data_IF_852067927065
#
_entry.id   IF_852067927065
#
_cell.length_a   1.000
_cell.length_b   1.000
_cell.length_c   1.000
_cell.angle_alpha   90.00
_cell.angle_beta   90.00
_cell.angle_gamma   90.00
#
_symmetry.space_group_name_H-M   'P 1'
#
loop_
_entity.id
_entity.type
_entity.pdbx_description
1 polymer ?
#
# COMPACT_ATOMS: atom_id res chain seq x y z
N UNK A 1 52.32 -32.01 -20.59
CA UNK A 1 52.42 -32.87 -19.82
C UNK A 1 51.04 -33.37 -19.18
N UNK A 2 50.27 -33.38 -19.15
CA UNK A 2 49.27 -33.94 -18.31
C UNK A 2 49.26 -35.09 -17.63
N UNK A 3 49.36 -35.04 -16.17
CA UNK A 3 49.70 -36.18 -15.25
C UNK A 3 48.37 -36.82 -14.97
N UNK A 4 48.32 -38.38 -15.60
CA UNK A 4 47.39 -39.10 -15.67
C UNK A 4 47.50 -39.93 -14.22
N UNK A 5 46.55 -39.28 -13.13
CA UNK A 5 46.16 -39.52 -11.83
C UNK A 5 45.75 -41.55 -12.18
N UNK A 6 46.21 -42.57 -11.86
CA UNK A 6 45.53 -43.56 -12.07
C UNK A 6 45.18 -44.13 -10.46
N UNK A 7 43.48 -44.19 -10.33
CA UNK A 7 43.33 -45.33 -9.18
C UNK A 7 43.46 -46.73 -9.22
N UNK A 8 43.98 -47.24 -7.92
CA UNK A 8 44.62 -48.52 -8.37
C UNK A 8 43.30 -49.32 -7.81
N UNK A 9 42.45 -49.03 -7.24
CA UNK A 9 41.53 -49.92 -6.83
C UNK A 9 40.50 -50.14 -8.17
N UNK A 10 40.06 -49.23 -9.41
CA UNK A 10 39.47 -49.46 -9.95
C UNK A 10 39.92 -48.60 -11.75
N UNK A 11 41.16 -48.11 -11.21
CA UNK A 11 41.88 -47.76 -12.85
C UNK A 11 41.56 -46.80 -13.47
N UNK A 12 40.88 -45.94 -12.97
CA UNK A 12 40.25 -44.33 -12.77
C UNK A 12 41.71 -43.71 -13.72
N UNK A 13 41.64 -43.20 -14.82
CA UNK A 13 42.07 -42.08 -15.86
C UNK A 13 41.99 -40.89 -15.51
N UNK A 14 42.47 -39.75 -15.15
CA UNK A 14 41.85 -38.18 -15.44
C UNK A 14 41.87 -37.97 -16.85
N UNK A 15 40.95 -36.87 -17.64
CA UNK A 15 39.32 -37.34 -18.33
C UNK A 15 39.99 -37.22 -20.01
N UNK A 16 40.03 -38.68 -20.40
CA UNK A 16 40.50 -38.89 -21.94
C UNK A 16 39.32 -40.29 -22.13
N UNK A 17 38.69 -41.19 -21.30
CA UNK A 17 37.78 -42.11 -20.94
C UNK A 17 36.73 -41.54 -21.43
N UNK A 18 36.00 -43.06 -22.12
CA UNK A 18 34.71 -43.12 -22.46
C UNK A 18 33.51 -43.56 -21.47
N UNK A 19 32.82 -43.02 -21.58
CA UNK A 19 31.78 -43.08 -19.97
C UNK A 19 31.34 -44.44 -20.29
N UNK A 20 30.99 -45.44 -20.75
CA UNK A 20 31.01 -46.80 -21.04
C UNK A 20 31.50 -47.30 -19.61
N UNK A 21 32.63 -46.85 -19.15
CA UNK A 21 33.72 -47.84 -18.24
C UNK A 21 33.67 -47.18 -16.75
N UNK A 22 32.59 -46.33 -16.95
CA UNK A 22 32.39 -45.35 -15.53
C UNK A 22 31.32 -45.89 -15.06
N UNK A 23 30.39 -46.35 -15.73
CA UNK A 23 29.10 -46.70 -14.96
C UNK A 23 29.35 -47.24 -13.49
N UNK A 24 30.29 -48.18 -13.08
CA UNK A 24 30.83 -49.44 -12.35
C UNK A 24 31.50 -48.75 -11.09
N UNK A 25 32.25 -47.47 -10.91
CA UNK A 25 33.31 -47.09 -10.18
C UNK A 25 32.44 -46.90 -8.74
N UNK A 26 33.12 -47.96 -8.12
CA UNK A 26 31.84 -48.08 -6.31
C UNK A 26 32.89 -46.64 -5.80
N UNK A 27 33.74 -45.76 -6.42
CA UNK A 27 34.26 -45.06 -5.39
C UNK A 27 33.80 -43.64 -5.75
N UNK A 28 32.75 -42.61 -4.97
CA UNK A 28 32.20 -41.87 -4.74
C UNK A 28 33.11 -40.33 -4.99
N UNK A 29 34.16 -40.50 -4.84
CA UNK A 29 34.91 -39.30 -5.16
C UNK A 29 35.60 -39.27 -6.64
N UNK A 30 35.95 -40.48 -7.65
CA UNK A 30 35.79 -40.47 -8.73
C UNK A 30 34.72 -39.91 -9.30
N UNK A 31 33.40 -40.32 -9.19
CA UNK A 31 32.22 -39.94 -10.11
C UNK A 31 32.27 -38.38 -9.39
N UNK A 32 32.37 -37.68 -8.76
CA UNK A 32 32.66 -36.28 -8.42
C UNK A 32 33.12 -35.81 -8.99
N UNK A 33 34.76 -36.14 -9.20
CA UNK A 33 36.11 -35.63 -10.05
C UNK A 33 35.21 -35.30 -11.18
N UNK A 34 34.78 -36.54 -12.07
CA UNK A 34 34.23 -36.80 -13.74
C UNK A 34 32.98 -36.06 -13.59
N UNK A 35 32.26 -35.73 -12.98
CA UNK A 35 30.96 -34.91 -13.24
C UNK A 35 31.30 -33.28 -12.95
N UNK A 36 32.30 -33.36 -11.96
CA UNK A 36 32.83 -31.86 -11.89
C UNK A 36 33.55 -31.48 -13.63
N UNK A 37 33.94 -32.50 -13.75
CA UNK A 37 34.39 -32.15 -15.24
C UNK A 37 33.83 -32.13 -16.57
N UNK A 38 33.13 -32.64 -16.38
CA UNK A 38 31.41 -33.04 -17.52
C UNK A 38 31.01 -31.40 -17.07
N UNK A 39 30.89 -31.21 -15.93
CA UNK A 39 30.23 -29.58 -15.93
C UNK A 39 30.75 -28.78 -16.27
N UNK A 40 31.88 -29.02 -16.35
CA UNK A 40 33.23 -27.28 -16.33
C UNK A 40 33.52 -27.25 -18.00
N UNK A 41 33.66 -29.11 -18.35
CA UNK A 41 34.52 -28.62 -19.76
C UNK A 41 33.15 -28.66 -21.26
N UNK A 42 31.61 -28.93 -20.76
CA UNK A 42 30.92 -29.06 -21.77
C UNK A 42 30.46 -30.22 -22.01
N UNK A 43 30.92 -31.60 -21.47
CA UNK A 43 30.83 -32.54 -22.14
C UNK A 43 29.74 -33.09 -21.94
N UNK A 44 29.23 -33.81 -23.48
CA UNK A 44 27.77 -34.01 -23.35
C UNK A 44 27.75 -35.36 -23.02
N UNK A 45 27.23 -35.73 -22.28
CA UNK A 45 27.19 -37.16 -21.73
C UNK A 45 25.26 -37.46 -21.85
N UNK A 46 25.09 -38.87 -22.21
CA UNK A 46 23.86 -39.46 -22.74
C UNK A 46 22.84 -39.51 -21.33
N UNK A 47 22.16 -39.34 -21.42
CA UNK A 47 20.73 -39.06 -20.17
C UNK A 47 20.68 -39.84 -19.38
N UNK A 48 20.54 -41.50 -19.89
CA UNK A 48 20.38 -42.42 -19.00
C UNK A 48 21.39 -42.62 -18.31
N UNK A 49 23.14 -42.66 -18.90
CA UNK A 49 24.24 -42.38 -17.75
C UNK A 49 24.20 -41.15 -16.50
N UNK A 50 23.73 -40.36 -17.09
CA UNK A 50 23.42 -39.22 -15.92
C UNK A 50 22.64 -39.40 -15.16
N UNK A 51 21.09 -39.96 -15.07
CA UNK A 51 20.04 -40.32 -14.23
C UNK A 51 20.19 -41.38 -13.55
N UNK A 52 21.14 -42.85 -13.58
CA UNK A 52 21.64 -43.70 -12.55
C UNK A 52 22.50 -42.70 -11.59
N UNK A 53 22.54 -41.92 -11.62
CA UNK A 53 22.80 -40.93 -10.38
C UNK A 53 22.24 -40.09 -9.42
N UNK A 54 20.86 -40.00 -9.88
CA UNK A 54 19.82 -39.89 -8.97
C UNK A 54 19.78 -40.44 -7.61
N UNK A 55 20.04 -41.68 -7.47
CA UNK A 55 19.64 -42.40 -6.29
C UNK A 55 21.11 -42.37 -5.48
N UNK A 56 22.22 -42.44 -6.28
CA UNK A 56 23.10 -42.18 -5.29
C UNK A 56 23.65 -41.47 -3.99
N UNK A 57 23.89 -42.27 -3.07
CA UNK A 57 23.80 -42.10 -1.54
C UNK A 57 24.34 -40.64 -0.97
N UNK A 58 25.22 -40.31 -2.27
CA UNK A 58 26.19 -38.80 -1.30
C UNK A 58 25.62 -37.84 -2.65
N UNK A 59 24.51 -36.98 -1.55
CA UNK A 59 23.77 -35.72 -2.36
C UNK A 59 24.74 -34.79 -3.25
N UNK A 60 25.92 -34.41 -3.01
CA UNK A 60 26.59 -33.82 -4.33
C UNK A 60 26.87 -34.28 -5.39
N UNK A 61 26.67 -35.97 -5.34
CA UNK A 61 26.78 -36.62 -6.59
C UNK A 61 25.46 -36.73 -7.31
N UNK A 62 24.42 -36.32 -6.79
CA UNK A 62 23.17 -35.94 -7.32
C UNK A 62 22.61 -34.55 -7.59
N UNK A 63 23.21 -33.74 -6.88
CA UNK A 63 22.97 -32.30 -7.32
C UNK A 63 23.96 -32.29 -8.64
N UNK A 64 25.27 -33.05 -8.67
CA UNK A 64 25.94 -32.77 -9.68
C UNK A 64 25.18 -33.22 -10.89
N UNK A 65 24.81 -34.45 -11.07
CA UNK A 65 23.74 -35.26 -11.79
C UNK A 65 22.46 -34.57 -12.28
N UNK A 66 21.81 -34.14 -10.90
CA UNK A 66 20.80 -32.92 -11.75
C UNK A 66 21.11 -31.77 -12.45
N UNK A 67 22.60 -31.24 -12.25
CA UNK A 67 22.62 -29.42 -12.47
C UNK A 67 23.08 -30.62 -14.64
N UNK A 68 24.01 -31.40 -14.76
CA UNK A 68 23.96 -32.08 -16.16
C UNK A 68 23.17 -32.64 -16.50
N UNK A 69 22.09 -33.02 -15.99
CA UNK A 69 20.30 -33.82 -16.75
C UNK A 69 19.95 -32.28 -17.21
N UNK A 70 19.88 -31.13 -15.83
CA UNK A 70 19.27 -30.03 -16.66
C UNK A 70 19.95 -29.13 -17.60
N UNK A 71 21.09 -28.98 -17.89
CA UNK A 71 21.52 -28.34 -18.77
C UNK A 71 21.75 -28.81 -20.20
N UNK A 72 21.80 -30.31 -20.15
CA UNK A 72 21.85 -31.10 -21.89
C UNK A 72 20.75 -31.46 -21.98
N UNK A 73 19.22 -31.34 -21.33
CA UNK A 73 18.20 -31.95 -21.19
C UNK A 73 16.96 -31.45 -21.15
N UNK A 74 17.27 -30.51 -20.04
CA UNK A 74 16.43 -29.50 -19.41
C UNK A 74 15.79 -29.97 -18.32
N UNK A 75 14.36 -30.19 -17.91
CA UNK A 75 13.35 -29.97 -16.78
C UNK A 75 12.04 -31.22 -17.42
N UNK A 76 12.57 -32.27 -17.30
CA UNK A 76 11.30 -33.32 -17.36
C UNK A 76 10.98 -34.34 -15.82
N UNK A 77 10.06 -35.22 -16.23
CA UNK A 77 9.72 -36.16 -15.21
C UNK A 77 10.42 -36.96 -14.45
N UNK A 78 12.21 -37.13 -14.88
CA UNK A 78 12.66 -38.12 -14.23
C UNK A 78 13.39 -37.28 -13.39
N UNK A 79 12.97 -35.73 -13.16
CA UNK A 79 13.76 -34.99 -12.00
C UNK A 79 12.96 -34.84 -11.19
N UNK A 80 11.64 -35.37 -11.06
CA UNK A 80 10.48 -35.39 -10.32
C UNK A 80 11.57 -35.52 -8.64
N UNK A 81 12.03 -36.05 -8.60
CA UNK A 81 12.89 -37.00 -7.56
C UNK A 81 12.94 -35.68 -6.66
N UNK A 82 13.39 -34.39 -7.07
CA UNK A 82 14.09 -33.54 -6.59
C UNK A 82 13.39 -32.55 -5.97
N UNK A 83 12.18 -32.91 -5.80
CA UNK A 83 10.86 -31.81 -5.20
C UNK A 83 11.19 -32.80 -3.53
N UNK A 84 11.68 -34.08 -3.53
CA UNK A 84 11.08 -34.81 -2.35
C UNK A 84 13.08 -35.01 -1.67
N UNK A 85 14.19 -34.53 -2.36
CA UNK A 85 14.91 -35.33 -2.35
C UNK A 85 15.36 -34.26 -0.36
N UNK A 86 15.65 -35.64 0.10
CA UNK A 86 16.57 -34.76 1.29
C UNK A 86 17.53 -33.98 1.37
N UNK A 87 18.37 -33.70 0.44
CA UNK A 87 19.74 -33.06 0.54
C UNK A 87 18.17 -31.22 -0.33
N UNK A 88 18.24 -30.75 0.60
CA UNK A 88 17.89 -29.52 0.03
C UNK A 88 18.32 -28.55 -0.60
N UNK A 89 19.62 -28.80 -0.60
CA UNK A 89 19.89 -27.59 -2.16
C UNK A 89 19.59 -28.36 -3.45
N UNK A 90 19.36 -29.97 -3.29
CA UNK A 90 18.74 -30.09 -4.67
C UNK A 90 17.33 -29.52 -4.34
N UNK A 91 16.35 -29.43 -3.42
CA UNK A 91 15.42 -29.17 -3.67
C UNK A 91 15.19 -27.24 -3.50
N UNK A 92 16.12 -26.95 -3.26
CA UNK A 92 16.38 -25.62 -3.93
C UNK A 92 16.94 -25.06 -5.37
N UNK A 93 17.51 -25.95 -5.81
CA UNK A 93 18.19 -25.73 -7.34
C UNK A 93 16.32 -26.47 -8.27
N UNK A 94 15.87 -27.32 -8.11
CA UNK A 94 14.65 -27.68 -8.72
C UNK A 94 13.52 -26.31 -8.69
N UNK A 95 13.29 -25.36 -7.92
CA UNK A 95 12.45 -23.96 -7.51
C UNK A 95 12.06 -23.85 -8.78
N UNK A 96 12.73 -23.25 -9.17
CA UNK A 96 12.70 -22.40 -10.65
C UNK A 96 12.50 -23.39 -11.90
N UNK A 97 12.37 -24.36 -11.64
CA UNK A 97 12.53 -25.32 -13.07
C UNK A 97 11.27 -26.22 -13.02
N UNK A 98 10.96 -26.83 -11.55
CA UNK A 98 9.74 -27.15 -11.78
C UNK A 98 7.83 -26.64 -11.96
N UNK A 99 7.21 -27.51 -12.51
CA UNK A 99 6.20 -26.77 -12.80
C UNK A 99 5.55 -26.12 -11.65
N UNK A 100 4.66 -24.92 -12.14
CA UNK A 100 4.36 -24.47 -10.93
C UNK A 100 3.46 -24.84 -10.06
N UNK A 101 2.57 -25.92 -10.48
CA UNK A 101 1.51 -26.37 -9.75
C UNK A 101 2.25 -27.52 -8.27
N UNK A 102 3.34 -27.62 -8.43
CA UNK A 102 4.26 -28.19 -7.80
C UNK A 102 5.48 -28.14 -6.80
N UNK A 103 4.89 -26.54 -6.19
CA UNK A 103 5.84 -25.67 -5.87
C UNK A 103 4.92 -25.93 -4.54
N UNK A 104 3.64 -26.58 -3.80
CA UNK A 104 2.86 -26.75 -3.16
C UNK A 104 3.75 -27.44 -2.41
N UNK A 105 4.09 -28.79 -3.12
CA UNK A 105 4.89 -29.68 -2.71
C UNK A 105 5.82 -29.24 -1.16
N UNK A 106 6.40 -28.14 -1.42
CA UNK A 106 7.55 -27.54 -0.94
C UNK A 106 7.49 -25.99 -0.22
N UNK A 107 6.21 -25.54 0.18
CA UNK A 107 5.94 -24.53 0.73
C UNK A 107 5.64 -24.59 2.43
N UNK A 108 5.56 -25.98 2.95
CA UNK A 108 5.85 -26.47 4.28
C UNK A 108 7.00 -26.92 4.29
N UNK A 109 8.30 -26.87 3.77
CA UNK A 109 9.60 -27.21 3.72
C UNK A 109 9.97 -27.19 4.85
N UNK A 110 10.57 -28.25 5.51
CA UNK A 110 11.31 -27.81 6.70
C UNK A 110 12.67 -27.06 6.88
N UNK A 111 13.34 -26.94 5.97
CA UNK A 111 14.08 -25.99 5.34
C UNK A 111 13.79 -24.68 4.80
N UNK A 112 14.21 -23.27 5.52
CA UNK A 112 13.86 -22.13 6.05
C UNK A 112 14.52 -21.01 4.47
N UNK A 113 15.20 -22.09 3.72
CA UNK A 113 15.57 -21.57 2.35
C UNK A 113 15.25 -21.84 1.31
N UNK A 114 14.64 -23.09 1.63
CA UNK A 114 13.64 -24.11 0.29
C UNK A 114 12.31 -23.14 0.85
N UNK A 115 11.45 -22.60 1.66
CA UNK A 115 10.44 -22.11 2.28
C UNK A 115 10.55 -21.18 1.46
N UNK A 116 11.57 -19.90 1.46
CA UNK A 116 11.58 -18.96 1.33
C UNK A 116 11.99 -18.74 -0.31
N UNK A 117 12.91 -19.58 -0.56
CA UNK A 117 12.97 -19.68 -2.35
C UNK A 117 11.43 -20.08 -3.01
N UNK A 118 10.86 -20.72 -2.41
CA UNK A 118 9.45 -21.07 -2.58
C UNK A 118 8.18 -19.84 -3.42
N UNK A 119 8.22 -19.39 -1.75
CA UNK A 119 7.69 -18.18 -1.71
C UNK A 119 8.32 -16.99 -2.81
N UNK A 120 9.17 -16.58 -2.86
CA UNK A 120 9.52 -15.66 -3.93
C UNK A 120 9.80 -16.38 -5.21
N UNK A 121 9.71 -17.34 -5.48
CA UNK A 121 9.16 -18.10 -7.07
C UNK A 121 7.76 -17.78 -7.17
N UNK A 122 6.79 -17.79 -6.18
CA UNK A 122 5.97 -17.28 -6.52
C UNK A 122 5.46 -16.53 -6.95
N UNK A 123 5.74 -15.21 -6.23
CA UNK A 123 6.10 -14.04 -6.13
C UNK A 123 6.45 -13.56 -7.91
N UNK A 124 7.47 -14.05 -7.99
CA UNK A 124 8.34 -13.23 -8.88
C UNK A 124 7.77 -14.19 -10.59
N UNK A 125 7.05 -15.78 -10.34
CA UNK A 125 6.53 -16.39 -11.72
C UNK A 125 5.09 -15.75 -11.94
N UNK A 126 5.77 -15.25 -13.54
CA UNK A 126 4.59 -14.58 -14.40
C UNK A 126 3.22 -15.55 -14.41
N UNK A 127 2.30 -15.76 -14.03
CA UNK A 127 1.41 -16.93 -13.72
C UNK A 127 -0.30 -16.28 -13.04
N UNK A 128 -1.32 -16.27 -13.58
CA UNK A 128 -2.08 -15.82 -13.01
C UNK A 128 -2.71 -15.94 -11.66
N UNK A 129 -3.34 -14.64 -11.23
CA UNK A 129 -3.78 -14.72 -9.56
C UNK A 129 -4.27 -16.13 -9.27
N UNK A 130 -5.26 -16.59 -10.34
CA UNK A 130 -5.89 -17.52 -9.68
C UNK A 130 -5.05 -18.83 -9.51
N UNK A 131 -3.78 -18.99 -10.13
CA UNK A 131 -3.00 -20.22 -10.26
C UNK A 131 -2.40 -19.80 -8.82
N UNK A 132 -1.70 -18.82 -8.95
CA UNK A 132 -1.05 -18.50 -7.07
C UNK A 132 -1.99 -18.71 -6.13
N UNK A 133 -2.83 -18.49 -6.48
CA UNK A 133 -4.66 -19.08 -4.92
C UNK A 133 -4.11 -20.21 -4.66
N UNK A 134 -4.55 -21.05 -5.91
CA UNK A 134 -4.23 -22.60 -5.41
C UNK A 134 -3.56 -23.59 -4.86
N UNK A 135 -2.13 -22.29 -4.91
CA UNK A 135 -0.96 -22.77 -3.94
C UNK A 135 -0.98 -22.50 -2.47
N UNK A 136 -1.69 -21.64 -2.20
CA UNK A 136 -1.75 -20.96 -1.28
C UNK A 136 -2.51 -20.94 -0.22
N UNK A 137 -3.28 -22.15 -0.26
CA UNK A 137 -4.29 -22.11 1.41
C UNK A 137 -3.55 -22.20 2.46
N UNK A 138 -2.22 -22.13 2.37
CA UNK A 138 -1.09 -22.56 3.70
C UNK A 138 -0.52 -21.19 4.27
N UNK A 139 -0.73 -19.64 3.61
CA UNK A 139 -0.01 -19.03 4.06
C UNK A 139 -0.24 -18.65 5.60
N UNK A 140 -1.55 -19.04 5.93
CA UNK A 140 -1.61 -18.81 7.19
C UNK A 140 -0.12 -19.20 8.64
N UNK A 141 0.47 -20.31 8.02
CA UNK A 141 1.87 -20.56 8.95
C UNK A 141 3.21 -19.56 8.17
N UNK A 142 2.83 -19.16 7.53
CA UNK A 142 4.14 -18.31 6.54
C UNK A 142 3.85 -16.68 7.50
N UNK A 143 2.63 -16.38 7.66
CA UNK A 143 2.64 -15.07 7.97
C UNK A 143 2.76 -14.94 9.73
N UNK A 144 2.87 -15.95 10.25
CA UNK A 144 2.95 -16.26 11.39
C UNK A 144 4.41 -17.15 12.08
N UNK A 145 5.79 -17.09 10.81
CA UNK A 145 6.64 -17.79 10.68
C UNK A 145 7.83 -17.17 12.20
N UNK A 146 8.39 -17.91 12.72
CA UNK A 146 10.09 -17.78 13.50
C UNK A 146 10.77 -16.69 12.91
N UNK A 147 10.64 -16.48 11.26
CA UNK A 147 11.63 -16.46 10.37
C UNK A 147 10.76 -14.44 9.70
N UNK A 148 11.18 -13.98 10.01
CA UNK A 148 11.43 -12.15 9.54
C UNK A 148 10.84 -12.49 8.10
N UNK A 149 11.99 -13.05 7.20
CA UNK A 149 12.12 -13.29 5.69
C UNK A 149 10.73 -13.45 5.09
N UNK A 150 10.34 -14.44 5.25
CA UNK A 150 9.40 -15.53 5.26
C UNK A 150 8.09 -14.98 5.84
N UNK A 151 7.76 -14.11 6.34
CA UNK A 151 6.48 -13.08 6.85
C UNK A 151 6.46 -12.17 6.07
N UNK A 152 7.57 -11.34 5.19
CA UNK A 152 7.75 -10.24 4.91
C UNK A 152 7.52 -10.46 3.59
N UNK A 153 8.02 -11.57 3.18
CA UNK A 153 7.44 -12.11 1.21
C UNK A 153 6.17 -11.95 1.87
N UNK A 154 5.69 -12.98 2.36
CA UNK A 154 4.16 -13.28 2.89
C UNK A 154 3.16 -12.04 2.87
N UNK A 155 3.58 -11.20 3.83
CA UNK A 155 3.13 -9.61 3.49
C UNK A 155 3.16 -9.30 2.14
N UNK A 156 4.06 -9.56 1.62
CA UNK A 156 4.38 -9.00 0.21
C UNK A 156 3.44 -9.71 -0.73
N UNK A 157 3.46 -11.18 -0.37
CA UNK A 157 2.12 -11.86 -1.42
C UNK A 157 0.75 -11.78 -1.12
N UNK A 158 0.35 -11.05 -0.46
CA UNK A 158 -1.01 -10.84 0.18
C UNK A 158 -1.88 -9.97 -0.72
N UNK A 159 -1.21 -9.65 -1.67
CA UNK A 159 -2.00 -8.90 -3.05
C UNK A 159 -1.95 -10.20 -4.03
N UNK A 160 -1.75 -11.24 -4.15
CA UNK A 160 -2.05 -12.05 -5.12
C UNK A 160 -3.74 -12.45 -4.68
N UNK A 161 -4.36 -12.18 -3.53
CA UNK A 161 -6.19 -12.38 -3.64
C UNK A 161 -6.60 -10.95 -4.32
N UNK A 162 -6.37 -10.23 -4.99
CA UNK A 162 -6.58 -9.18 -5.96
C UNK A 162 -7.83 -10.07 -7.05
N UNK A 163 -9.15 -8.87 -7.04
CA UNK A 163 -9.94 -9.24 -7.71
C UNK A 163 -10.98 -10.78 -7.21
N UNK A 164 -11.30 -10.86 -6.00
CA UNK A 164 -11.49 -12.38 -5.67
C UNK A 164 -12.81 -11.13 -5.07
N UNK A 165 -13.52 -12.67 -4.51
CA UNK A 165 -15.47 -12.48 -3.87
C UNK A 165 -15.18 -11.71 -2.72
N UNK A 166 -15.90 -10.62 -1.77
CA UNK A 166 -16.27 -10.48 -1.26
C UNK A 166 -16.22 -11.52 0.15
N UNK A 167 -16.28 -12.45 0.54
CA UNK A 167 -16.60 -13.44 1.11
C UNK A 167 -15.51 -13.72 1.76
N UNK A 168 -14.14 -13.83 0.50
CA UNK A 168 -12.55 -14.16 0.65
C UNK A 168 -11.93 -13.37 1.41
N UNK A 169 -12.69 -11.81 1.04
CA UNK A 169 -11.95 -11.07 1.72
C UNK A 169 -12.13 -10.58 3.25
N UNK A 170 -14.00 -10.87 3.49
CA UNK A 170 -14.06 -11.42 4.78
C UNK A 170 -13.22 -12.24 5.82
N UNK A 171 -12.95 -13.70 5.07
CA UNK A 171 -11.90 -14.32 5.89
C UNK A 171 -10.42 -13.89 5.98
N UNK A 172 -10.08 -13.18 5.03
CA UNK A 172 -8.52 -12.11 4.99
C UNK A 172 -8.90 -11.36 6.30
N UNK A 173 -9.63 -10.67 6.74
CA UNK A 173 -9.56 -10.22 7.75
C UNK A 173 -10.49 -10.37 8.98
N UNK A 174 -11.10 -11.46 9.37
CA UNK A 174 -11.30 -12.23 10.30
C UNK A 174 -10.41 -13.09 11.07
N UNK A 175 -10.27 -12.76 12.44
CA UNK A 175 -9.64 -13.27 12.92
C UNK A 175 -10.28 -14.42 13.92
N UNK A 176 -10.11 -15.67 13.52
CA UNK A 176 -10.70 -17.04 14.29
C UNK A 176 -9.81 -16.80 15.53
N UNK A 177 -10.03 -17.62 16.24
CA UNK A 177 -9.80 -18.76 17.38
C UNK A 177 -8.38 -19.53 16.96
N UNK A 178 -7.04 -19.20 17.99
CA UNK A 178 -6.44 -19.64 18.11
C UNK A 178 -5.81 -20.59 17.18
N UNK A 179 -6.52 -22.08 17.00
CA UNK A 179 -6.17 -23.34 16.50
C UNK A 179 -6.18 -22.94 15.46
N UNK A 180 -6.66 -22.05 14.46
CA UNK A 180 -7.48 -22.46 13.19
C UNK A 180 -6.41 -21.99 11.77
N UNK A 181 -5.23 -21.08 12.55
CA UNK A 181 -4.10 -20.64 11.43
C UNK A 181 -3.80 -21.15 10.67
N UNK A 182 -3.83 -22.89 10.95
CA UNK A 182 -2.56 -23.68 10.56
C UNK A 182 -2.63 -24.19 9.32
N UNK A 183 -4.27 -24.07 8.75
CA UNK A 183 -4.77 -24.14 7.50
C UNK A 183 -5.97 -23.10 6.64
N UNK A 184 -5.71 -22.19 7.34
CA UNK A 184 -6.22 -20.86 6.31
C UNK A 184 -6.00 -19.73 6.17
N UNK A 185 -6.49 -18.97 5.36
CA UNK A 185 -6.10 -17.58 5.18
C UNK A 185 -7.15 -16.94 5.63
N UNK A 186 -7.85 -17.28 6.91
CA UNK A 186 -8.26 -16.51 8.02
C UNK A 186 -7.41 -15.50 8.72
N UNK A 187 -8.18 -14.31 8.69
CA UNK A 187 -6.99 -13.38 9.49
C UNK A 187 -5.83 -12.77 8.84
N UNK A 188 -5.15 -13.18 7.97
CA UNK A 188 -3.52 -13.27 7.37
C UNK A 188 -3.62 -11.76 7.00
N UNK A 189 -4.72 -10.52 6.71
CA UNK A 189 -4.58 -9.64 6.94
C UNK A 189 -4.24 -8.83 8.12
N UNK A 190 -4.84 -9.52 9.29
CA UNK A 190 -4.90 -8.49 11.18
C UNK A 190 -3.52 -9.53 11.06
N UNK A 191 -3.14 -10.51 10.99
CA UNK A 191 -1.88 -10.80 11.11
C UNK A 191 -0.61 -10.09 11.00
N UNK A 192 -0.70 -10.10 9.65
CA UNK A 192 0.09 -9.56 8.90
C UNK A 192 0.28 -7.65 9.70
N UNK A 193 -0.66 -6.85 9.87
CA UNK A 193 -0.92 -5.53 10.08
C UNK A 193 -0.74 -5.55 11.70
N UNK A 194 -0.53 -6.98 12.96
CA UNK A 194 -0.11 -6.78 14.18
C UNK A 194 0.99 -7.14 14.03
N UNK A 195 1.77 -7.21 13.14
CA UNK A 195 3.54 -7.75 13.23
C UNK A 195 4.01 -7.05 14.05
N UNK A 196 4.91 -7.73 15.18
CA UNK A 196 5.87 -7.25 15.50
C UNK A 196 7.14 -6.32 14.97
N UNK A 197 7.27 -6.37 13.86
CA UNK A 197 7.91 -6.00 12.87
C UNK A 197 7.03 -4.98 11.72
N UNK A 198 7.61 -3.67 11.87
CA UNK A 198 7.05 -2.25 11.10
C UNK A 198 7.45 -3.15 9.39
N UNK A 199 8.31 -3.73 9.09
CA UNK A 199 8.15 -3.96 7.48
C UNK A 199 7.26 -4.62 7.01
N UNK A 200 6.95 -5.89 7.59
CA UNK A 200 5.38 -6.65 7.46
C UNK A 200 4.51 -6.16 7.76
N UNK A 201 4.47 -5.17 8.62
CA UNK A 201 2.92 -4.36 8.60
C UNK A 201 2.79 -3.32 7.40
N UNK A 202 3.92 -2.74 6.69
CA UNK A 202 3.65 -1.45 6.14
C UNK A 202 3.85 -2.81 4.35
N UNK A 203 4.04 -4.03 4.48
CA UNK A 203 3.77 -4.37 3.77
C UNK A 203 2.13 -4.86 3.56
N UNK A 204 1.79 -5.60 4.78
CA UNK A 204 0.48 -5.82 4.77
C UNK A 204 -0.70 -4.46 4.27
N UNK A 205 0.03 -3.69 4.80
CA UNK A 205 -0.61 -2.33 4.51
C UNK A 205 -1.30 -1.81 2.90
N UNK A 206 0.40 -2.35 2.25
CA UNK A 206 -0.26 -2.22 0.92
C UNK A 206 -0.31 -3.16 -0.15
N UNK A 207 -0.41 -4.57 0.44
CA UNK A 207 -1.39 -4.96 -0.25
C UNK A 207 -2.67 -5.01 0.46
N UNK A 208 -2.96 -4.91 1.29
CA UNK A 208 -4.83 -4.50 1.69
C UNK A 208 -4.85 -3.34 0.98
N UNK A 209 -4.24 -2.26 0.37
CA UNK A 209 -4.51 -1.37 -0.54
C UNK A 209 -5.08 -1.76 -1.62
N UNK A 210 -3.95 -2.62 -2.58
CA UNK A 210 -4.19 -3.69 -3.80
C UNK A 210 -5.57 -4.41 -3.70
N UNK A 211 -5.94 -4.63 -2.59
CA UNK A 211 -7.00 -5.72 -2.15
C UNK A 211 -8.72 -5.16 -2.28
N UNK A 212 -7.90 -3.70 -1.72
CA UNK A 212 -9.43 -2.64 -1.90
C UNK A 212 -9.96 -2.21 -3.23
N UNK A 213 -11.22 -2.71 -2.90
CA UNK A 213 -12.37 -1.98 -3.99
C UNK A 213 -13.12 -1.57 -3.78
N UNK A 214 -14.32 -1.14 -4.36
CA UNK A 214 -15.52 -0.33 -4.21
C UNK A 214 -16.72 -1.19 -3.14
N UNK A 215 -16.97 -2.70 -3.38
CA UNK A 215 -17.27 -3.86 -2.99
C UNK A 215 -16.49 -3.40 -1.41
N UNK A 216 -15.55 -3.52 -1.33
CA UNK A 216 -15.08 -3.48 0.74
C UNK A 216 -14.35 -2.68 0.85
N UNK A 217 -14.38 -1.12 0.31
CA UNK A 217 -13.73 -0.36 0.74
C UNK A 217 -14.15 0.50 2.47
N UNK A 218 -15.21 0.15 2.68
CA UNK A 218 -15.73 0.96 3.64
C UNK A 218 -15.54 0.19 4.89
N UNK A 219 -15.14 -1.41 4.62
CA UNK A 219 -14.53 -2.44 5.95
C UNK A 219 -13.04 -2.09 5.51
N UNK A 220 -12.63 -1.66 4.51
CA UNK A 220 -10.88 -2.37 4.54
C UNK A 220 -10.72 -1.05 4.96
N UNK A 221 -11.20 0.89 4.95
CA UNK A 221 -10.67 1.88 5.36
C UNK A 221 -10.48 2.20 6.79
N UNK A 222 -10.96 1.11 7.96
CA UNK A 222 -10.82 1.38 9.05
C UNK A 222 -9.14 1.15 9.53
N UNK A 223 -9.64 -0.28 8.94
CA UNK A 223 -7.48 -1.03 9.03
C UNK A 223 -6.60 0.23 8.95
N UNK A 224 -6.70 1.10 7.60
CA UNK A 224 -6.00 2.24 7.23
C UNK A 224 -5.60 3.49 8.18
N UNK A 225 -7.05 3.74 8.74
CA UNK A 225 -7.17 4.39 10.08
C UNK A 225 -6.40 4.16 11.22
N UNK A 226 -6.80 2.62 11.46
CA UNK A 226 -6.08 2.04 12.87
C UNK A 226 -4.59 2.13 12.74
N UNK A 227 -4.00 1.54 11.32
CA UNK A 227 -2.49 1.98 11.11
C UNK A 227 -2.10 3.58 11.48
N UNK A 228 -2.89 4.58 11.25
CA UNK A 228 -2.51 6.03 11.25
C UNK A 228 -2.23 6.15 13.08
N UNK A 229 -2.60 4.97 13.61
CA UNK A 229 -2.06 5.09 15.26
C UNK A 229 -0.57 4.02 15.47
N UNK A 230 -0.21 3.44 14.20
CA UNK A 230 1.16 2.98 14.54
C UNK A 230 2.29 3.30 15.43
N UNK A 231 3.67 2.41 15.78
CA UNK A 231 4.33 3.57 16.73
C UNK A 231 5.50 3.69 15.96
N UNK A 232 5.38 3.11 14.10
CA UNK A 232 6.30 3.40 13.34
C UNK A 232 5.75 4.62 12.33
N UNK A 233 6.84 5.57 12.24
CA UNK A 233 6.28 6.68 11.17
C UNK A 233 6.63 6.26 9.39
N UNK A 234 6.95 4.76 9.26
CA UNK A 234 6.72 4.59 8.05
C UNK A 234 5.76 3.84 7.97
N UNK A 235 5.00 3.13 8.73
CA UNK A 235 3.60 2.74 8.50
C UNK A 235 2.91 3.93 8.41
N UNK A 236 2.63 4.78 9.52
CA UNK A 236 2.30 5.57 9.64
C UNK A 236 1.70 6.30 7.98
N UNK A 237 2.74 6.58 7.62
CA UNK A 237 3.35 7.42 6.41
C UNK A 237 2.62 6.39 5.38
N UNK A 238 3.00 4.90 4.62
CA UNK A 238 2.27 4.40 4.58
C UNK A 238 1.09 4.26 4.27
N UNK A 239 0.30 4.42 5.52
CA UNK A 239 -1.39 4.28 5.85
C UNK A 239 -1.81 5.82 5.39
N UNK A 240 -1.76 6.71 5.74
CA UNK A 240 -1.97 8.28 5.00
C UNK A 240 -1.83 8.24 3.36
N UNK A 241 -0.94 7.55 2.76
CA UNK A 241 -0.78 7.60 1.33
C UNK A 241 -1.76 7.07 0.76
N UNK A 242 -2.14 5.50 1.66
CA UNK A 242 -3.12 4.60 0.95
C UNK A 242 -4.34 5.53 1.03
N UNK A 243 -4.81 6.06 2.20
CA UNK A 243 -6.24 7.04 2.28
C UNK A 243 -5.98 8.13 1.28
N UNK A 244 -5.35 9.31 0.91
CA UNK A 244 -5.36 9.78 0.22
C UNK A 244 -5.93 9.26 -1.10
N UNK A 245 -4.97 8.01 -1.74
CA UNK A 245 -5.28 7.44 -2.74
C UNK A 245 -6.89 6.68 -3.00
N UNK A 246 -6.85 6.50 -1.86
CA UNK A 246 -8.64 5.49 -1.47
C UNK A 246 -9.66 6.86 -1.98
N UNK A 247 -9.49 8.02 -1.51
CA UNK A 247 -10.30 9.04 -0.57
C UNK A 247 -10.53 9.68 -2.19
N UNK A 248 -9.35 9.88 -2.62
CA UNK A 248 -9.66 10.59 -4.48
C UNK A 248 -10.56 10.00 -5.23
N UNK A 249 -10.03 8.00 -5.23
CA UNK A 249 -10.56 7.22 -6.10
C UNK A 249 -12.37 6.54 -5.48
N UNK A 250 -12.73 6.69 -4.35
CA UNK A 250 -14.02 5.99 -3.40
C UNK A 250 -14.89 7.03 -3.11
N UNK A 251 -15.78 6.98 -2.98
CA UNK A 251 -17.07 7.67 -1.94
C UNK A 251 -16.77 7.17 -0.96
N UNK A 252 -15.97 7.60 0.26
CA UNK A 252 -15.63 7.10 1.32
C UNK A 252 -16.73 7.86 2.57
N UNK A 253 -17.84 7.13 3.11
CA UNK A 253 -18.49 7.80 4.13
C UNK A 253 -17.80 7.56 5.27
N UNK A 254 -17.75 8.59 5.81
CA UNK A 254 -16.91 8.63 7.70
C UNK A 254 -17.52 8.81 8.60
N UNK A 255 -17.86 8.60 9.90
CA UNK A 255 -17.63 9.12 11.33
C UNK A 255 -16.98 9.83 12.15
N UNK A 256 -17.54 10.51 13.06
CA UNK A 256 -16.95 11.08 14.05
C UNK A 256 -15.23 10.36 14.53
N UNK A 257 -15.31 9.03 14.98
CA UNK A 257 -13.99 8.42 15.24
C UNK A 257 -12.92 8.57 14.24
N UNK A 258 -13.21 8.25 13.14
CA UNK A 258 -12.54 7.76 11.97
C UNK A 258 -11.82 9.58 11.41
N UNK A 259 -12.81 10.44 11.73
CA UNK A 259 -12.04 11.77 11.45
C UNK A 259 -11.14 11.99 12.63
N UNK A 260 -11.05 12.24 13.42
CA UNK A 260 -10.58 12.31 15.06
C UNK A 260 -9.31 11.74 14.72
N UNK A 261 -9.33 10.42 14.52
CA UNK A 261 -7.99 9.54 13.74
C UNK A 261 -7.04 10.60 12.60
N UNK A 262 -7.74 10.83 11.41
CA UNK A 262 -7.31 11.54 10.87
C UNK A 262 -6.39 13.14 10.94
N UNK A 263 -7.52 13.81 11.54
CA UNK A 263 -7.40 15.13 12.41
C UNK A 263 -6.18 14.73 13.02
N UNK A 264 -5.78 13.97 14.03
CA UNK A 264 -4.98 13.95 15.04
C UNK A 264 -3.40 14.22 14.39
N UNK A 265 -3.20 13.33 12.83
CA UNK A 265 -2.14 13.86 12.81
C UNK A 265 -1.65 14.71 12.17
N UNK A 266 -2.68 15.80 12.10
CA UNK A 266 -3.00 17.72 11.81
C UNK A 266 -1.80 18.12 12.99
N UNK A 267 -1.36 17.15 13.86
CA UNK A 267 -0.77 18.12 15.36
C UNK A 267 1.12 17.15 14.63
N UNK A 268 1.03 16.19 13.98
CA UNK A 268 2.61 15.77 13.60
C UNK A 268 2.82 17.31 12.63
N UNK A 269 4.11 17.73 13.39
CA UNK A 269 5.18 19.15 13.04
C UNK A 269 5.92 19.16 11.29
N UNK A 270 4.90 17.94 10.94
CA UNK A 270 5.13 17.56 9.23
C UNK A 270 4.83 18.34 8.04
N UNK A 271 4.69 19.15 7.25
CA UNK A 271 4.09 19.56 6.29
C UNK A 271 3.62 18.77 5.09
N UNK A 272 4.01 17.55 4.88
CA UNK A 272 3.95 16.40 3.90
C UNK A 272 2.63 16.03 4.02
N UNK A 273 2.42 15.69 5.70
CA UNK A 273 1.77 14.46 6.25
C UNK A 273 0.52 15.80 6.18
N UNK A 274 0.29 17.38 6.37
CA UNK A 274 -0.76 18.40 6.48
C UNK A 274 -1.17 18.51 4.98
N UNK A 275 -0.39 18.19 4.20
CA UNK A 275 -0.46 18.37 2.74
C UNK A 275 -1.52 17.24 2.14
N UNK A 276 -1.44 16.15 2.71
CA UNK A 276 -2.05 14.51 2.49
C UNK A 276 -3.09 15.01 3.29
N UNK A 277 -3.06 15.24 4.41
CA UNK A 277 -4.32 14.90 5.26
C UNK A 277 -5.33 16.01 4.47
N UNK A 278 -4.94 17.74 4.10
CA UNK A 278 -5.43 18.60 3.44
C UNK A 278 -6.49 17.74 2.34
N UNK A 279 -5.42 17.36 1.75
CA UNK A 279 -5.95 16.33 0.29
C UNK A 279 -7.15 15.26 0.81
N UNK A 280 -7.01 14.31 1.50
CA UNK A 280 -8.17 13.45 2.18
C UNK A 280 -9.23 14.03 2.72
N UNK A 281 -9.04 15.47 3.14
CA UNK A 281 -10.33 15.88 4.09
C UNK A 281 -11.18 16.91 2.99
N UNK A 282 -10.77 16.61 1.64
CA UNK A 282 -11.36 17.42 0.74
C UNK A 282 -12.15 16.07 0.19
N UNK A 283 -12.05 15.00 0.07
CA UNK A 283 -12.76 13.76 -0.91
C UNK A 283 -13.97 13.39 0.12
N UNK A 284 -13.65 13.46 1.28
CA UNK A 284 -14.41 12.41 2.48
C UNK A 284 -15.98 12.90 2.19
N UNK A 285 -16.55 11.51 2.37
CA UNK A 285 -18.73 12.09 2.45
C UNK A 285 -18.78 12.08 4.45
N UNK A 286 -19.77 12.88 4.53
CA UNK A 286 -19.74 12.53 5.77
C UNK A 286 -21.32 11.53 6.50
N UNK A 287 -21.10 10.68 7.81
CA UNK A 287 -22.19 10.03 7.66
C UNK A 287 -23.00 11.34 8.63
N UNK A 288 -22.61 12.16 9.47
CA UNK A 288 -22.84 13.43 10.25
C UNK A 288 -22.74 14.39 10.54
N UNK A 289 -23.11 15.61 10.99
CA UNK A 289 -22.65 17.06 10.82
C UNK A 289 -21.35 17.23 11.75
N UNK A 290 -21.43 16.30 12.96
CA UNK A 290 -20.35 16.46 13.68
C UNK A 290 -18.83 15.89 13.01
N UNK A 291 -19.12 15.45 12.20
CA UNK A 291 -17.85 15.41 11.36
C UNK A 291 -17.25 16.63 10.90
N UNK A 292 -18.34 17.46 10.47
CA UNK A 292 -17.69 18.71 10.15
C UNK A 292 -17.36 19.42 11.40
N UNK A 293 -17.91 19.47 12.89
CA UNK A 293 -17.49 20.40 13.46
C UNK A 293 -15.93 19.87 13.66
N UNK A 294 -15.84 18.41 13.93
CA UNK A 294 -14.34 18.42 14.38
C UNK A 294 -13.95 18.59 13.56
N UNK A 295 -13.90 18.52 12.15
CA UNK A 295 -12.88 19.28 11.19
C UNK A 295 -12.60 20.36 11.57
N UNK A 296 -13.74 21.22 11.48
CA UNK A 296 -13.33 22.69 12.02
C UNK A 296 -12.23 23.07 13.26
N UNK A 297 -12.54 22.45 14.13
CA UNK A 297 -11.89 22.46 15.32
C UNK A 297 -10.39 22.21 15.56
N UNK A 298 -9.85 21.29 14.03
CA UNK A 298 -8.72 20.79 14.25
C UNK A 298 -7.85 21.73 13.17
N UNK A 299 -8.79 22.22 12.13
CA UNK A 299 -8.28 23.20 10.93
C UNK A 299 -7.61 24.84 11.47
N UNK A 300 -8.87 25.10 12.45
CA UNK A 300 -8.64 26.83 12.06
C UNK A 300 -7.41 27.13 12.92
N UNK A 301 -7.16 26.43 13.39
CA UNK A 301 -5.84 27.04 14.68
C UNK A 301 -4.62 26.91 13.71
N UNK A 302 -4.57 26.02 12.98
CA UNK A 302 -3.07 25.35 12.43
C UNK A 302 -2.94 25.35 11.06
N UNK A 303 -4.40 25.36 10.05
CA UNK A 303 -3.90 25.83 8.37
C UNK A 303 -4.15 27.26 8.50
N UNK A 304 -3.46 27.45 7.13
CA UNK A 304 -3.72 28.47 6.34
C UNK A 304 -5.03 29.24 5.89
N UNK A 305 -5.30 30.33 5.62
CA UNK A 305 -6.89 30.68 5.06
C UNK A 305 -7.09 29.70 3.87
N UNK A 306 -6.18 29.94 3.35
CA UNK A 306 -6.06 29.41 1.94
C UNK A 306 -6.55 27.21 1.60
N UNK A 307 -5.83 26.92 2.81
CA UNK A 307 -6.15 25.93 2.85
C UNK A 307 -7.04 25.46 3.80
N UNK A 308 -7.62 26.30 4.82
CA UNK A 308 -9.14 26.30 5.28
C UNK A 308 -10.50 26.58 4.31
N UNK A 309 -9.99 27.46 3.28
CA UNK A 309 -11.17 27.88 2.32
C UNK A 309 -11.26 26.84 1.13
N UNK A 310 -9.82 25.97 0.56
CA UNK A 310 -9.92 25.43 -0.15
C UNK A 310 -10.87 23.80 0.46
N UNK A 311 -10.72 23.30 1.83
CA UNK A 311 -11.19 22.53 2.32
C UNK A 311 -12.71 22.46 2.09
N UNK A 312 -13.21 23.50 2.91
CA UNK A 312 -14.15 24.46 3.04
C UNK A 312 -15.29 23.86 1.68
N UNK A 313 -15.09 24.74 0.59
CA UNK A 313 -15.46 24.37 -0.66
C UNK A 313 -15.60 23.08 -1.45
N UNK A 314 -14.62 22.21 -0.73
CA UNK A 314 -14.23 20.53 -1.35
C UNK A 314 -15.72 19.74 -0.32
N UNK A 315 -15.54 20.40 1.08
CA UNK A 315 -15.98 19.50 1.52
C UNK A 315 -17.87 19.94 1.35
N UNK A 316 -18.34 21.00 1.06
CA UNK A 316 -19.58 21.56 0.73
C UNK A 316 -19.71 21.27 -0.58
N UNK A 317 -18.93 20.36 -1.36
CA UNK A 317 -19.63 20.35 -2.91
C UNK A 317 -19.85 18.80 -2.73
N UNK A 318 -18.82 17.78 -1.70
CA UNK A 318 -19.00 16.60 -1.32
C UNK A 318 -20.21 16.36 -0.41
N UNK A 319 -20.05 17.32 0.55
CA UNK A 319 -21.53 17.07 1.54
C UNK A 319 -22.52 18.12 1.60
N UNK A 320 -22.92 18.50 0.41
CA UNK A 320 -24.37 19.84 0.15
C UNK A 320 -25.27 19.81 1.44
N UNK A 321 -26.10 18.33 0.56
CA UNK A 321 -27.51 17.95 1.76
C UNK A 321 -26.98 18.08 3.74
N UNK A 322 -26.20 17.37 3.63
CA UNK A 322 -25.81 17.09 5.39
C UNK A 322 -25.92 18.57 6.03
N UNK A 323 -24.49 19.23 5.09
CA UNK A 323 -24.49 20.82 5.75
C UNK A 323 -25.69 21.75 5.42
N UNK A 324 -26.35 21.80 4.56
CA UNK A 324 -27.41 22.32 4.03
C UNK A 324 -28.75 22.37 5.35
N UNK A 325 -28.82 21.08 5.45
CA UNK A 325 -30.16 20.69 6.75
C UNK A 325 -29.38 21.07 7.79
N UNK A 326 -27.95 21.57 8.18
CA UNK A 326 -28.04 21.47 9.42
C UNK A 326 -26.88 23.05 9.74
N UNK A 327 -27.03 24.34 8.23
CA UNK A 327 -26.41 25.02 8.44
C UNK A 327 -26.36 26.25 9.75
N UNK A 328 -27.83 25.85 10.29
CA UNK A 328 -28.07 26.85 11.51
C UNK A 328 -27.34 26.53 12.80
N UNK A 329 -26.44 25.71 12.51
CA UNK A 329 -25.53 25.48 13.59
C UNK A 329 -24.52 26.36 13.45
N UNK A 330 -23.89 27.02 12.43
CA UNK A 330 -22.77 27.57 11.74
C UNK A 330 -23.62 28.62 11.33
N UNK A 331 -24.67 29.20 11.46
CA UNK A 331 -25.19 30.37 11.30
C UNK A 331 -26.16 31.19 12.70
N UNK A 332 -27.05 30.41 12.82
CA UNK A 332 -28.17 31.43 14.06
C UNK A 332 -27.20 31.16 15.48
N UNK A 333 -26.47 30.17 15.96
CA UNK A 333 -25.63 30.33 16.85
C UNK A 333 -24.03 30.84 16.81
N UNK A 334 -24.07 30.97 15.51
CA UNK A 334 -22.59 31.47 15.07
C UNK A 334 -22.37 33.21 15.85
N UNK A 335 -21.39 33.43 16.49
CA UNK A 335 -21.94 35.12 16.83
C UNK A 335 -22.12 36.04 16.23
N UNK A 336 -21.78 35.59 14.72
CA UNK A 336 -22.35 36.95 13.91
C UNK A 336 -23.30 37.65 14.24
N UNK A 337 -24.09 37.13 14.80
CA UNK A 337 -25.63 37.77 15.53
C UNK A 337 -25.70 38.39 16.99
N UNK A 338 -24.56 38.39 17.87
CA UNK A 338 -24.51 38.83 18.91
C UNK A 338 -23.51 39.97 19.50
N UNK A 339 -22.47 40.00 18.31
CA UNK A 339 -21.20 40.76 18.75
C UNK A 339 -20.52 41.36 17.58
N UNK A 340 -20.07 42.09 17.46
CA UNK A 340 -18.53 42.39 16.88
C UNK A 340 -17.98 41.77 16.39
N UNK A 341 -17.87 41.08 15.96
CA UNK A 341 -16.63 39.86 15.61
C UNK A 341 -15.48 40.64 14.52
N UNK A 342 -13.76 40.78 14.93
CA UNK A 342 -13.15 40.58 14.54
C UNK A 342 -13.10 39.47 13.12
N UNK A 343 -12.90 39.88 12.04
CA UNK A 343 -13.00 38.74 10.84
C UNK A 343 -11.34 37.79 10.88
N UNK A 344 -10.51 38.63 11.65
CA UNK A 344 -9.16 37.87 11.81
C UNK A 344 -9.40 36.53 12.51
N UNK A 345 -10.34 36.12 13.40
CA UNK A 345 -11.30 34.78 13.87
C UNK A 345 -11.21 33.77 12.99
N UNK A 346 -10.04 32.72 12.89
CA UNK A 346 -10.43 31.87 11.43
C UNK A 346 -11.66 30.94 11.95
N UNK A 347 -11.65 30.78 13.03
CA UNK A 347 -13.40 30.23 13.55
C UNK A 347 -14.72 30.68 12.86
N UNK A 348 -14.79 31.93 12.88
CA UNK A 348 -15.21 32.87 12.28
C UNK A 348 -15.96 32.69 10.73
N UNK A 349 -14.15 32.92 10.28
CA UNK A 349 -14.39 32.81 8.94
C UNK A 349 -14.26 31.47 8.51
N UNK A 350 -14.32 30.22 8.58
CA UNK A 350 -14.98 28.88 8.61
C UNK A 350 -16.19 29.03 8.35
N UNK A 351 -17.46 29.53 9.72
CA UNK A 351 -18.81 30.08 9.47
C UNK A 351 -19.26 30.59 8.45
N UNK A 352 -18.53 31.69 8.64
CA UNK A 352 -18.36 32.71 7.18
C UNK A 352 -18.47 31.84 5.81
N UNK A 353 -17.39 30.98 5.63
CA UNK A 353 -17.53 30.19 4.33
C UNK A 353 -18.46 29.48 4.04
N UNK A 354 -18.81 28.70 4.96
CA UNK A 354 -20.15 27.76 4.64
C UNK A 354 -21.32 28.52 4.75
N UNK A 355 -21.86 29.98 5.10
CA UNK A 355 -23.07 30.31 5.01
C UNK A 355 -22.88 31.22 3.54
N UNK A 356 -20.98 31.50 3.11
CA UNK A 356 -21.31 32.30 1.90
C UNK A 356 -21.71 31.24 0.53
N UNK A 357 -21.01 30.25 0.75
CA UNK A 357 -21.17 28.66 -0.02
C UNK A 357 -22.98 27.98 -0.13
N UNK A 358 -23.57 28.79 1.17
CA UNK A 358 -24.76 28.77 0.88
C UNK A 358 -25.69 29.41 -0.36
N UNK A 359 -25.06 30.68 0.59
CA UNK A 359 -25.66 31.86 -0.79
C UNK A 359 -25.34 32.16 -1.82
N UNK A 360 -23.94 31.77 -2.34
CA UNK A 360 -23.80 31.76 -3.40
C UNK A 360 -24.32 30.15 -4.46
N UNK A 361 -24.73 29.04 -3.84
CA UNK A 361 -25.60 28.62 -4.15
C UNK A 361 -27.22 28.47 -4.51
N UNK A 362 -27.39 30.04 -3.95
CA UNK A 362 -28.83 30.71 -4.07
C UNK A 362 -30.22 29.70 -3.01
N UNK A 363 -28.84 29.32 -1.91
CA UNK A 363 -30.24 28.94 -0.38
C UNK A 363 -30.31 30.05 0.59
N UNK A 364 -31.85 29.81 0.04
CA UNK A 364 -32.52 31.16 1.18
C UNK A 364 -31.90 31.33 2.62
N UNK A 365 -31.00 32.09 3.39
CA UNK A 365 -30.94 32.20 4.43
C UNK A 365 -30.87 34.04 4.98
N UNK A 366 -31.79 33.91 6.01
CA UNK A 366 -31.91 35.29 6.85
C UNK A 366 -30.95 36.09 7.30
N UNK A 367 -30.03 36.99 6.40
CA UNK A 367 -29.08 37.60 7.24
C UNK A 367 -29.01 38.98 7.49
N UNK A 368 -28.03 39.58 8.72
CA UNK A 368 -28.44 40.62 9.06
C UNK A 368 -27.55 41.25 8.28
N UNK A 369 -27.71 42.60 8.40
CA UNK A 369 -26.61 43.60 7.65
C UNK A 369 -25.10 43.34 7.29
N UNK A 370 -25.08 43.45 8.70
CA UNK A 370 -23.42 43.11 8.68
C UNK A 370 -23.23 41.91 8.20
N UNK A 371 -23.55 40.81 8.45
CA UNK A 371 -23.09 39.59 7.79
C UNK A 371 -23.39 39.04 6.37
N UNK A 372 -23.99 40.12 5.39
CA UNK A 372 -24.35 40.36 4.40
C UNK A 372 -23.53 41.40 4.12
N UNK A 373 -22.51 41.94 4.41
CA UNK A 373 -21.12 42.58 3.78
C UNK A 373 -20.18 41.23 3.68
N UNK A 374 -20.25 40.79 5.02
CA UNK A 374 -19.01 39.70 4.63
C UNK A 374 -19.19 38.80 4.02
N UNK A 375 -20.36 38.28 3.68
CA UNK A 375 -20.80 37.05 3.01
C UNK A 375 -20.45 37.51 1.69
N UNK A 376 -21.13 39.06 1.19
CA UNK A 376 -20.07 39.43 -0.07
C UNK A 376 -18.85 39.49 -0.44
N UNK A 377 -17.91 39.78 0.47
CA UNK A 377 -16.52 39.75 0.24
C UNK A 377 -15.94 38.25 0.22
N UNK A 378 -16.44 37.34 1.16
CA UNK A 378 -16.20 35.99 1.25
C UNK A 378 -16.88 35.29 -0.47
N UNK A 379 -17.83 35.57 -0.84
CA UNK A 379 -18.51 35.36 -2.63
C UNK A 379 -17.51 35.73 -3.53
N UNK A 380 -16.86 37.12 -3.27
CA UNK A 380 -15.81 37.61 -4.27
C UNK A 380 -14.38 37.03 -4.33
N UNK A 381 -14.34 37.00 -3.16
CA UNK A 381 -12.99 35.91 -2.75
C UNK A 381 -13.18 34.73 -3.60
N UNK A 382 -13.78 33.47 -3.22
CA UNK A 382 -14.53 32.02 -3.47
C UNK A 382 -14.54 32.47 -5.59
N UNK A 383 -15.13 33.48 -5.83
CA UNK A 383 -15.34 34.01 -7.22
C UNK A 383 -13.61 33.66 -7.96
N UNK A 384 -13.26 34.78 -7.34
CA UNK A 384 -11.43 34.80 -8.11
C UNK A 384 -10.28 33.61 -7.65
N UNK A 385 -10.85 32.70 -6.88
CA UNK A 385 -10.09 31.07 -6.69
C UNK A 385 -10.34 30.68 -8.16
N UNK A 386 -12.25 30.59 -8.11
CA UNK A 386 -12.35 29.78 -9.13
C UNK A 386 -12.36 30.51 -10.74
N UNK A 387 -11.78 31.58 -11.34
CA UNK A 387 -11.19 31.93 -12.03
C UNK A 387 -9.70 32.50 -11.94
N UNK A 388 -8.53 32.03 -10.83
CA UNK A 388 -7.40 32.54 -11.05
C UNK A 388 -6.78 30.76 -11.08
N UNK A 389 -7.07 30.33 -10.37
CA UNK A 389 -5.57 28.95 -10.01
C UNK A 389 -4.91 29.53 -9.10
N UNK A 390 -4.73 30.67 -8.38
CA UNK A 390 -3.58 31.18 -7.94
C UNK A 390 -3.17 31.14 -6.28
N UNK A 391 -2.09 30.75 -5.99
CA UNK A 391 -1.54 30.27 -5.22
C UNK A 391 -1.47 31.15 -3.23
N UNK A 392 -1.29 32.23 -3.46
CA UNK A 392 -1.15 33.23 -2.83
C UNK A 392 -1.75 34.58 -2.27
N UNK A 393 -2.59 34.22 -1.26
CA UNK A 393 -3.77 34.83 -0.79
C UNK A 393 -3.38 35.76 0.44
N UNK A 394 -2.39 35.62 1.38
CA UNK A 394 -1.70 35.97 3.07
C UNK A 394 -1.92 37.81 3.05
N UNK A 395 -1.63 38.41 1.73
CA UNK A 395 -1.04 39.93 1.65
C UNK A 395 -2.43 40.55 1.52
N UNK A 396 -3.26 40.39 0.63
CA UNK A 396 -4.70 40.39 -0.18
C UNK A 396 -5.54 41.19 0.80
N UNK A 397 -5.98 39.97 1.73
CA UNK A 397 -7.65 40.02 2.84
C UNK A 397 -7.35 40.29 3.76
N UNK A 398 -6.44 41.21 4.32
CA UNK A 398 -6.68 42.29 5.65
C UNK A 398 -6.68 43.62 5.03
N UNK A 399 -5.95 43.92 4.11
CA UNK A 399 -5.93 45.31 3.69
C UNK A 399 -7.17 45.89 2.81
N UNK A 400 -7.38 45.36 2.29
CA UNK A 400 -8.62 45.24 1.54
C UNK A 400 -9.91 45.07 1.64
N UNK A 401 -9.94 44.13 3.06
CA UNK A 401 -11.26 43.85 3.07
C UNK A 401 -11.72 45.35 4.66
N UNK A 402 -10.52 46.24 5.41
CA UNK A 402 -10.57 46.94 5.95
C UNK A 402 -11.13 48.24 5.01
N UNK A 403 -10.42 48.63 4.19
CA UNK A 403 -10.85 49.39 3.27
C UNK A 403 -11.86 49.32 2.13
N UNK A 404 -13.09 48.14 2.13
CA UNK A 404 -14.21 47.49 1.99
C UNK A 404 -15.36 47.96 3.11
N UNK A 405 -15.21 47.60 3.88
CA UNK A 405 -15.81 48.10 5.27
C UNK A 405 -15.74 49.73 5.15
N UNK A 406 -14.60 50.04 5.68
CA UNK A 406 -14.87 51.68 5.50
C UNK A 406 -15.64 52.49 4.01
N UNK A 407 -15.47 52.11 2.88
CA UNK A 407 -15.93 52.11 1.55
C UNK A 407 -17.47 52.10 1.94
N UNK A 408 -18.28 51.52 2.83
CA UNK A 408 -19.63 51.28 2.86
C UNK A 408 -20.32 50.22 2.22
N UNK A 409 -19.36 49.16 1.61
CA UNK A 409 -19.67 47.93 0.65
C UNK A 409 -20.42 48.41 -0.94
N UNK A 410 -19.65 49.46 -1.46
CA UNK A 410 -19.88 49.95 -2.72
C UNK A 410 -18.93 49.06 -3.48
N UNK A 411 -19.37 48.17 -4.17
CA UNK A 411 -18.19 46.96 -5.11
C UNK A 411 -17.92 47.70 -6.42
N UNK A 412 -18.13 48.92 -6.44
CA UNK A 412 -17.69 49.33 -7.66
C UNK A 412 -16.32 50.15 -7.24
N UNK A 413 -16.08 50.29 -6.30
CA UNK A 413 -14.71 50.88 -5.88
C UNK A 413 -13.65 50.03 -5.92
N UNK A 414 -13.55 48.88 -5.68
CA UNK A 414 -12.58 47.61 -5.51
C UNK A 414 -12.43 47.23 -6.80
N UNK A 415 -13.14 46.73 -7.79
CA UNK A 415 -12.85 46.54 -8.96
C UNK A 415 -12.22 47.85 -10.00
N UNK A 416 -12.02 49.29 -9.53
CA UNK A 416 -10.88 50.27 -9.99
C UNK A 416 -9.90 49.79 -8.99
N UNK A 417 -9.54 49.35 -7.65
CA UNK A 417 -8.36 48.67 -7.08
C UNK A 417 -7.27 47.54 -7.53
N UNK A 418 -8.39 46.77 -8.26
CA UNK A 418 -7.63 45.59 -9.70
C UNK A 418 -7.53 45.78 -10.49
N UNK A 419 -7.97 46.83 -11.25
CA UNK A 419 -7.72 47.65 -12.90
C UNK A 419 -6.18 48.60 -12.71
N UNK A 420 -6.33 49.47 -11.46
CA UNK A 420 -5.21 50.25 -11.65
C UNK A 420 -3.98 49.23 -10.70
N UNK A 421 -4.05 48.35 -10.45
CA UNK A 421 -2.16 47.40 -10.27
C UNK A 421 -1.84 46.52 -11.69
N UNK A 422 -2.77 46.63 -12.54
CA UNK A 422 -2.35 45.80 -14.16
C UNK A 422 -1.30 46.91 -14.07
N UNK A 423 -0.67 47.41 -13.76
CA UNK A 423 0.26 49.26 -15.03
C UNK A 423 1.69 49.06 -13.57
N UNK A 424 2.18 47.66 -12.81
CA UNK A 424 3.85 47.51 -12.63
C UNK A 424 4.23 46.62 -12.87
N UNK A 425 4.72 45.81 -13.66
CA UNK A 425 5.73 44.54 -13.73
C UNK A 425 5.95 44.58 -15.31
N UNK A 426 7.56 45.11 -15.02
CA UNK A 426 8.17 44.71 -16.17
C UNK A 426 9.53 43.54 -15.48
#
# INVERSE_FOLDING_TARGET
>A
MKTKIICKSCNYQSPSVDFSVFSCCPEDYHILTYLEHALANGTNLKKVDITRFFTNKKPKVRLLAVNLCFKYYGYDNSLNFTILDPFYRIRLFAIPHIKFSELKFMIDDENVNVKQAVLEEIMNRKVSLKKKITIFSNLGKCIVHPNLNIRLITAKLLHIFEGLKLSLMEQLLSKNDEEVVTKSICGLIVYGLEDEYAEVRKSTINSLFILTNEANIHKTFSYFVDSLNDESFDVRKSAIDCIEKLSSKFKILVDLETIQQICFLIKEESKEITQIIVSVLQNLKFKDIEVLTEIIENIYRKLSREDILSILISIFRNNTEIIINNIDRFYKYSPFLEQQIVLTDNKYFCSLVLVSLCVFNKIPLKLDPNSKKHVGFIIQEISITKKNNLKNLNDFTKDCLIKYIESEGKLRNIERLFINKEMVLI
#
